data_IF_186594043396
#
_entry.id   IF_186594043396
#
_cell.length_a   1.000
_cell.length_b   1.000
_cell.length_c   1.000
_cell.angle_alpha   90.00
_cell.angle_beta   90.00
_cell.angle_gamma   90.00
#
_symmetry.space_group_name_H-M   'P 1'
#
loop_
_entity.id
_entity.type
_entity.pdbx_description
1 polymer ?
#
# COMPACT_ATOMS: atom_id res chain seq x y z
N UNK A 1 -4.00 -4.56 21.47
CA UNK A 1 -4.60 -3.50 21.90
C UNK A 1 -4.65 -2.65 21.37
N UNK A 2 -5.50 -0.87 21.20
CA UNK A 2 -5.34 0.22 20.59
C UNK A 2 -4.14 0.52 21.27
N UNK A 3 -2.80 0.84 20.20
CA UNK A 3 -1.79 2.09 20.88
C UNK A 3 -2.39 3.63 21.06
N UNK A 4 -1.89 4.24 22.43
CA UNK A 4 -2.25 5.26 23.07
C UNK A 4 -1.57 6.17 21.87
N UNK A 5 -1.85 7.34 21.11
CA UNK A 5 -1.44 8.20 20.25
C UNK A 5 -0.61 9.26 21.18
N UNK A 6 0.41 9.78 20.68
CA UNK A 6 0.68 10.87 21.00
C UNK A 6 0.60 12.17 20.15
N UNK A 7 0.35 13.32 20.70
CA UNK A 7 -0.48 14.07 20.08
C UNK A 7 0.41 15.31 19.11
N UNK A 8 1.75 14.89 19.91
CA UNK A 8 2.69 16.02 19.58
C UNK A 8 3.74 15.62 18.05
N UNK A 9 3.50 14.45 17.69
CA UNK A 9 3.94 13.89 16.37
C UNK A 9 2.96 14.14 15.45
N UNK A 10 3.47 15.08 14.68
CA UNK A 10 3.40 15.16 13.21
C UNK A 10 2.72 14.12 12.01
N UNK A 11 2.90 12.63 12.30
CA UNK A 11 2.19 11.58 12.04
C UNK A 11 2.01 10.34 12.77
N UNK A 12 1.27 10.84 13.93
CA UNK A 12 1.08 10.29 15.21
C UNK A 12 -0.15 9.11 14.29
N UNK A 13 -0.88 9.81 13.67
CA UNK A 13 -2.29 8.77 13.13
C UNK A 13 -1.81 8.44 11.50
N UNK A 14 -1.21 8.31 11.20
CA UNK A 14 -0.53 7.36 10.14
C UNK A 14 0.67 6.44 10.07
N UNK A 15 -0.22 5.01 9.79
CA UNK A 15 0.57 4.01 9.44
C UNK A 15 1.37 3.92 8.53
N UNK A 16 2.73 3.81 8.33
CA UNK A 16 3.69 3.35 7.43
C UNK A 16 4.29 1.95 7.48
N UNK A 17 2.76 1.22 6.17
CA UNK A 17 3.17 0.28 6.50
C UNK A 17 4.33 -0.61 5.51
N UNK A 18 5.63 -1.62 5.93
CA UNK A 18 6.46 -2.27 5.15
C UNK A 18 6.44 -3.19 4.68
N UNK A 19 6.57 -2.80 3.43
CA UNK A 19 6.29 -4.28 1.76
C UNK A 19 7.04 -4.61 1.53
N UNK A 20 7.90 -5.64 1.55
CA UNK A 20 8.70 -6.32 0.87
C UNK A 20 8.49 -7.02 -0.62
N UNK A 21 9.51 -6.45 -1.70
CA UNK A 21 8.69 -7.39 -3.14
C UNK A 21 10.05 -8.17 -3.31
N UNK A 22 10.10 -9.31 -3.75
CA UNK A 22 11.29 -9.73 -4.32
C UNK A 22 11.66 -8.60 -6.02
N UNK A 23 12.84 -8.68 -6.80
CA UNK A 23 13.22 -8.40 -7.80
C UNK A 23 11.77 -8.26 -8.66
N UNK A 24 11.43 -9.52 -9.04
CA UNK A 24 10.51 -9.46 -9.75
C UNK A 24 9.17 -8.93 -9.96
N UNK A 25 9.00 -9.35 -8.48
CA UNK A 25 6.90 -8.64 -7.62
C UNK A 25 7.55 -7.20 -8.14
N UNK A 26 8.69 -6.52 -7.93
CA UNK A 26 9.32 -5.14 -7.51
C UNK A 26 8.80 -4.78 -9.34
N UNK A 27 9.53 -5.48 -10.03
CA UNK A 27 9.34 -5.04 -11.57
C UNK A 27 7.66 -4.95 -12.28
N UNK A 28 6.97 -6.21 -11.93
CA UNK A 28 5.90 -6.07 -12.65
C UNK A 28 5.13 -4.47 -11.88
N UNK A 29 5.02 -4.06 -10.54
CA UNK A 29 4.65 -3.15 -10.21
C UNK A 29 4.68 -1.59 -10.46
N UNK A 30 6.32 -1.69 -10.86
CA UNK A 30 6.95 -1.14 -11.49
C UNK A 30 6.52 -0.49 -12.87
N UNK A 31 6.16 -1.65 -13.43
CA UNK A 31 5.88 -2.07 -15.21
C UNK A 31 4.19 -1.05 -15.00
N UNK A 32 3.19 -1.65 -14.29
CA UNK A 32 1.88 -1.28 -14.17
C UNK A 32 1.93 0.48 -13.27
N UNK A 33 2.29 0.09 -12.83
CA UNK A 33 2.17 2.25 -12.29
C UNK A 33 2.93 2.66 -13.72
N UNK A 34 3.64 2.49 -14.12
CA UNK A 34 4.26 3.50 -15.23
C UNK A 34 3.10 3.24 -16.56
N UNK A 35 2.78 2.25 -16.51
CA UNK A 35 1.86 2.15 -17.63
C UNK A 35 0.13 2.99 -17.37
N UNK A 36 0.05 3.23 -16.20
CA UNK A 36 -0.89 4.14 -15.72
C UNK A 36 -0.76 5.10 -14.91
N UNK A 37 0.64 5.51 -15.35
CA UNK A 37 1.14 7.18 -14.95
C UNK A 37 1.29 7.49 -13.56
N UNK A 38 1.06 6.44 -12.80
CA UNK A 38 1.12 6.72 -11.20
C UNK A 38 2.48 6.46 -10.42
N UNK A 39 1.92 7.38 -9.30
CA UNK A 39 2.90 7.37 -8.24
C UNK A 39 2.63 5.81 -7.46
N UNK A 40 3.60 5.54 -7.00
CA UNK A 40 4.16 4.04 -6.89
C UNK A 40 3.29 3.51 -5.31
N UNK A 41 3.59 4.53 -4.81
CA UNK A 41 3.09 4.44 -3.07
C UNK A 41 1.01 4.87 -3.35
N UNK A 42 0.75 5.35 -4.49
CA UNK A 42 -0.67 5.44 -4.58
C UNK A 42 -0.98 4.60 -5.80
N UNK A 43 -0.64 4.03 -6.33
CA UNK A 43 -0.84 2.22 -6.99
C UNK A 43 -0.86 1.58 -5.93
N UNK A 44 -0.43 1.26 -5.59
CA UNK A 44 -0.43 0.46 -3.98
C UNK A 44 -1.32 0.29 -3.25
N UNK A 45 -1.66 1.95 -2.97
CA UNK A 45 -2.83 1.98 -1.98
C UNK A 45 -4.27 1.89 -3.25
N UNK A 46 -4.49 2.24 -4.00
CA UNK A 46 -5.66 2.13 -4.83
C UNK A 46 -5.41 0.33 -5.19
N UNK A 47 -4.56 -0.67 -5.51
CA UNK A 47 -5.11 -1.03 -5.27
C UNK A 47 -5.32 -2.19 -4.18
N UNK A 48 -5.22 -2.28 -3.04
CA UNK A 48 -5.46 -2.83 -1.52
C UNK A 48 -6.51 -2.28 -1.39
N UNK A 49 -7.20 -0.76 -1.77
CA UNK A 49 -8.61 -0.50 -1.63
C UNK A 49 -9.12 -1.35 -2.36
N UNK A 50 -8.44 -1.74 -3.89
CA UNK A 50 -9.44 -2.15 -4.57
C UNK A 50 -9.96 -3.80 -4.24
N UNK A 51 -8.88 -4.64 -3.78
CA UNK A 51 -8.83 -6.10 -3.30
C UNK A 51 -9.93 -5.59 -2.24
N UNK A 52 -10.22 -5.01 -0.94
CA UNK A 52 -11.34 -4.49 -0.24
C UNK A 52 -12.78 -4.17 -0.22
N UNK A 53 -12.84 -3.48 -1.30
CA UNK A 53 -13.61 -3.02 -2.16
C UNK A 53 -15.17 -4.18 -2.53
N UNK A 54 -14.13 -4.72 -3.16
CA UNK A 54 -14.56 -5.72 -4.66
C UNK A 54 -14.46 -7.24 -3.62
N UNK A 55 -13.88 -7.64 -2.18
CA UNK A 55 -13.85 -8.20 -1.19
C UNK A 55 -12.98 -9.41 -1.94
N UNK A 56 -12.50 -9.55 -2.49
CA UNK A 56 -11.00 -10.35 -3.11
C UNK A 56 -10.32 -11.11 -1.85
N UNK A 57 -10.37 -12.12 -1.99
CA UNK A 57 -9.61 -13.08 -1.12
C UNK A 57 -7.86 -13.25 -1.35
N UNK A 58 -6.94 -12.13 -0.85
CA UNK A 58 -5.91 -12.11 -1.24
C UNK A 58 -4.69 -13.23 -1.41
N UNK A 59 -5.49 -14.09 -0.58
CA UNK A 59 -4.64 -15.56 -0.65
C UNK A 59 -4.95 -16.42 -1.53
N UNK A 60 -6.33 -16.45 -2.40
CA UNK A 60 -6.39 -17.53 -3.62
C UNK A 60 -5.98 -16.56 -4.81
#
# INVERSE_FOLDING_TARGET
>A
MPRKKDPTKRHADKVRPHIYFSEAENWKVEKYRVDLQMEKAEFLRACIFYIIKNGIDPRK
#
